data_IF_847479888585
#
_entry.id   IF_847479888585
#
_cell.length_a   1.000
_cell.length_b   1.000
_cell.length_c   1.000
_cell.angle_alpha   90.00
_cell.angle_beta   90.00
_cell.angle_gamma   90.00
#
_symmetry.space_group_name_H-M   'P 1'
#
loop_
_entity.id
_entity.type
_entity.pdbx_description
1 polymer ?
#
# COMPACT_ATOMS: atom_id res chain seq x y z
N UNK A 1 -17.12 4.36 -5.45
CA UNK A 1 -15.77 4.12 -6.54
C UNK A 1 -15.50 5.39 -7.16
N UNK A 2 -14.03 5.38 -6.92
CA UNK A 2 -13.72 6.62 -8.15
C UNK A 2 -14.49 6.71 -9.97
N UNK A 3 -15.18 8.03 -10.10
CA UNK A 3 -15.84 8.05 -11.34
C UNK A 3 -15.10 8.19 -12.57
N UNK A 4 -14.07 8.40 -12.10
CA UNK A 4 -13.09 8.24 -13.37
C UNK A 4 -13.51 7.60 -14.72
N UNK A 5 -13.77 8.18 -15.95
CA UNK A 5 -14.10 7.41 -17.40
C UNK A 5 -12.96 7.81 -18.37
N UNK A 6 -12.35 8.61 -18.10
CA UNK A 6 -11.53 9.48 -18.95
C UNK A 6 -10.20 9.51 -19.17
N UNK A 7 -8.79 9.94 -19.90
CA UNK A 7 -7.46 10.16 -19.52
C UNK A 7 -7.23 11.76 -19.01
N UNK A 8 -8.28 12.77 -19.69
CA UNK A 8 -8.49 13.63 -19.19
C UNK A 8 -8.47 14.34 -17.71
N UNK A 9 -9.72 13.13 -17.28
CA UNK A 9 -10.55 12.89 -15.66
C UNK A 9 -9.17 12.38 -14.81
N UNK A 10 -7.88 11.22 -15.45
CA UNK A 10 -6.69 11.35 -14.39
C UNK A 10 -6.15 12.13 -14.54
N UNK A 11 -5.81 12.92 -15.33
CA UNK A 11 -4.52 13.60 -15.98
C UNK A 11 -4.61 15.24 -14.88
N UNK A 12 -6.25 15.42 -14.75
CA UNK A 12 -6.27 16.68 -13.61
C UNK A 12 -6.28 15.79 -12.02
N UNK A 13 -6.67 14.88 -12.26
CA UNK A 13 -6.43 13.67 -10.84
C UNK A 13 -4.69 14.18 -10.62
N UNK A 14 -4.04 14.13 -11.21
CA UNK A 14 -2.52 13.89 -11.06
C UNK A 14 -2.26 14.99 -10.81
N UNK A 15 -2.84 16.06 -11.90
CA UNK A 15 -2.39 17.68 -11.69
C UNK A 15 -2.75 18.43 -9.97
N UNK A 16 -3.94 17.90 -9.83
CA UNK A 16 -4.53 18.30 -8.15
C UNK A 16 -3.48 17.73 -6.91
N UNK A 17 -3.13 16.34 -7.12
CA UNK A 17 -2.27 15.67 -6.27
C UNK A 17 -0.49 16.39 -6.41
N UNK A 18 -0.55 16.91 -7.50
CA UNK A 18 1.55 17.10 -7.76
C UNK A 18 0.74 19.14 -8.20
N UNK A 19 0.34 19.64 -7.61
CA UNK A 19 0.09 21.17 -8.04
C UNK A 19 1.21 21.78 -7.52
N UNK A 20 1.90 21.55 -6.21
CA UNK A 20 3.18 22.02 -6.03
C UNK A 20 4.09 22.12 -6.62
N UNK A 21 4.50 20.64 -7.94
CA UNK A 21 5.61 20.88 -8.74
C UNK A 21 4.74 21.43 -10.31
N UNK A 22 3.95 21.73 -10.15
CA UNK A 22 2.73 22.39 -11.40
C UNK A 22 2.73 21.18 -12.76
N UNK A 23 2.72 21.85 -13.80
CA UNK A 23 2.81 20.99 -14.87
C UNK A 23 4.24 20.22 -15.16
N UNK A 24 5.01 20.49 -14.64
CA UNK A 24 6.34 19.74 -15.02
C UNK A 24 6.28 18.20 -13.82
N UNK A 25 5.25 18.17 -13.05
CA UNK A 25 4.89 17.47 -11.74
C UNK A 25 3.98 16.79 -12.45
N UNK A 26 2.55 17.17 -12.90
CA UNK A 26 1.73 16.40 -13.62
C UNK A 26 2.09 15.68 -14.65
N UNK A 27 3.03 16.65 -15.36
CA UNK A 27 3.21 15.63 -16.74
C UNK A 27 4.02 14.44 -16.70
N UNK A 28 5.29 14.46 -15.50
CA UNK A 28 6.25 13.10 -14.78
C UNK A 28 5.17 12.19 -14.04
N UNK A 29 4.44 12.94 -13.12
CA UNK A 29 3.53 11.44 -12.85
C UNK A 29 2.90 10.98 -13.52
N UNK A 30 2.27 11.80 -14.97
CA UNK A 30 1.13 11.36 -15.60
C UNK A 30 1.53 9.87 -16.17
N UNK A 31 3.15 10.55 -16.88
CA UNK A 31 4.09 9.72 -17.86
C UNK A 31 4.26 7.88 -17.58
N UNK A 32 4.55 8.40 -15.93
CA UNK A 32 5.08 7.14 -15.31
C UNK A 32 4.05 5.99 -15.11
N UNK A 33 2.76 6.59 -14.44
CA UNK A 33 1.34 5.90 -14.24
C UNK A 33 0.58 5.73 -15.21
N UNK A 34 0.87 6.30 -16.35
CA UNK A 34 0.15 5.42 -17.80
C UNK A 34 1.08 5.49 -19.24
N UNK A 35 2.54 4.57 -18.83
CA UNK A 35 3.58 3.98 -19.54
C UNK A 35 2.99 3.05 -20.36
N UNK A 36 2.18 1.70 -19.29
CA UNK A 36 1.47 0.79 -20.10
C UNK A 36 0.17 1.02 -20.96
N UNK A 37 -0.11 2.55 -21.16
CA UNK A 37 -1.69 2.37 -21.87
C UNK A 37 -1.81 2.27 -23.34
N UNK A 38 -2.07 1.98 -24.13
CA UNK A 38 -2.32 1.84 -25.40
C UNK A 38 -3.04 2.83 -25.80
N UNK A 39 -3.49 3.11 -26.89
CA UNK A 39 -4.56 4.85 -27.45
C UNK A 39 -5.78 4.61 -26.83
N UNK A 40 -6.21 3.57 -26.81
CA UNK A 40 -7.34 3.12 -25.92
C UNK A 40 -7.54 1.73 -24.46
N UNK A 41 -6.88 2.90 -23.49
CA UNK A 41 -6.65 2.22 -22.34
C UNK A 41 -8.61 1.69 -22.17
N UNK A 42 -8.89 0.41 -21.40
CA UNK A 42 -9.74 -0.02 -21.02
C UNK A 42 -9.98 1.20 -19.69
N UNK A 43 -11.50 1.49 -19.22
CA UNK A 43 -12.28 1.44 -17.85
C UNK A 43 -11.47 0.89 -16.86
N UNK A 44 -11.14 -0.07 -16.99
CA UNK A 44 -10.81 -0.72 -15.86
C UNK A 44 -9.21 -0.35 -15.63
N UNK A 45 -8.52 -0.54 -16.70
CA UNK A 45 -7.10 -0.06 -16.41
C UNK A 45 -6.94 1.09 -15.80
N UNK A 46 -7.66 2.31 -16.52
CA UNK A 46 -7.58 4.04 -15.87
C UNK A 46 -8.09 3.42 -14.47
N UNK A 47 -9.08 3.05 -13.87
CA UNK A 47 -9.16 2.96 -12.97
C UNK A 47 -8.50 2.08 -11.67
N UNK A 48 -7.61 0.87 -12.03
CA UNK A 48 -6.60 0.53 -11.22
C UNK A 48 -5.31 1.25 -11.49
N UNK A 49 -5.27 2.22 -12.31
CA UNK A 49 -3.81 3.18 -12.39
C UNK A 49 -4.37 4.28 -11.33
N UNK A 50 -5.89 4.87 -11.43
CA UNK A 50 -5.80 5.95 -10.63
C UNK A 50 -5.81 4.84 -8.75
N UNK A 51 -6.49 4.28 -8.63
CA UNK A 51 -5.88 3.55 -7.49
C UNK A 51 -4.67 2.84 -7.08
N UNK A 52 -4.30 2.64 -7.89
CA UNK A 52 -2.74 2.52 -7.79
C UNK A 52 -1.97 3.95 -7.35
N UNK A 53 -2.33 5.12 -8.06
CA UNK A 53 -1.62 6.52 -8.15
C UNK A 53 -1.79 6.85 -6.58
N UNK A 54 -3.18 6.95 -6.27
CA UNK A 54 -3.49 7.34 -4.84
C UNK A 54 -2.86 6.48 -3.72
N UNK A 55 -3.10 5.00 -4.09
CA UNK A 55 -2.34 3.96 -2.89
C UNK A 55 -1.16 4.32 -2.83
N UNK A 56 -0.39 4.84 -3.78
CA UNK A 56 1.33 4.87 -3.73
C UNK A 56 1.44 6.59 -3.04
N UNK A 57 0.36 7.38 -3.44
CA UNK A 57 0.67 8.49 -2.96
C UNK A 57 0.69 9.24 -1.87
N UNK A 58 -0.54 8.58 -1.19
CA UNK A 58 -1.15 8.46 0.11
C UNK A 58 -0.42 7.98 1.21
N UNK A 59 -0.06 6.41 1.04
CA UNK A 59 0.05 5.53 1.82
C UNK A 59 1.44 5.06 1.74
N UNK A 60 1.40 4.16 0.43
CA UNK A 60 2.98 3.68 -0.24
C UNK A 60 4.17 3.77 0.31
N UNK A 61 4.13 5.11 -0.90
CA UNK A 61 5.34 6.26 -0.78
C UNK A 61 5.72 6.13 0.61
N UNK A 62 4.78 7.60 1.37
CA UNK A 62 4.90 7.72 2.84
C UNK A 62 5.42 6.74 3.53
N UNK A 63 4.75 5.49 3.43
CA UNK A 63 5.29 4.33 4.67
C UNK A 63 6.72 3.62 3.87
N UNK A 64 7.11 3.74 2.68
CA UNK A 64 8.68 3.16 2.50
C UNK A 64 9.62 4.00 3.16
N UNK A 65 9.13 5.44 3.16
CA UNK A 65 10.22 6.59 3.53
C UNK A 65 10.32 6.59 5.14
N UNK A 66 8.97 6.28 5.90
CA UNK A 66 9.37 5.61 7.47
C UNK A 66 9.73 4.51 7.58
N UNK A 67 9.80 3.81 7.13
CA UNK A 67 10.53 2.12 6.82
C UNK A 67 12.19 2.47 6.59
N UNK A 68 12.54 3.54 6.17
CA UNK A 68 13.83 3.67 5.82
C UNK A 68 14.46 4.41 6.79
N UNK A 69 13.87 5.72 7.03
CA UNK A 69 13.99 6.98 8.75
C UNK A 69 14.27 5.44 9.54
N UNK A 70 13.20 4.80 10.00
CA UNK A 70 13.11 3.73 10.98
C UNK A 70 14.95 2.81 10.94
N UNK A 71 14.75 2.64 9.79
CA UNK A 71 16.28 1.84 9.86
C UNK A 71 17.47 2.00 9.94
N UNK A 72 17.48 3.26 9.52
CA UNK A 72 18.48 4.13 9.55
C UNK A 72 18.63 5.29 10.67
N UNK A 73 17.93 4.99 11.80
CA UNK A 73 17.81 5.36 13.40
C UNK A 73 17.52 4.67 14.62
N UNK A 74 17.02 3.43 14.09
CA UNK A 74 17.28 2.14 14.97
C UNK A 74 18.59 1.55 15.52
N UNK A 75 18.80 1.77 16.67
CA UNK A 75 20.42 1.63 17.33
C UNK A 75 19.75 0.19 17.44
N UNK A 76 18.75 -0.67 18.07
CA UNK A 76 18.40 -2.01 18.42
C UNK A 76 17.27 -2.63 17.90
N UNK A 77 16.24 -1.37 17.22
CA UNK A 77 15.46 -2.17 16.89
C UNK A 77 14.92 -3.06 15.73
N UNK A 78 14.25 -3.96 15.45
CA UNK A 78 14.27 -4.57 13.92
C UNK A 78 12.88 -3.85 13.45
N UNK A 79 12.79 -3.61 12.13
CA UNK A 79 12.40 -2.88 11.05
C UNK A 79 11.66 -4.02 10.71
N UNK A 80 9.94 -3.94 10.63
CA UNK A 80 9.23 -4.95 9.84
C UNK A 80 8.01 -4.20 8.85
N UNK A 81 7.71 -4.92 7.64
CA UNK A 81 7.12 -4.19 6.73
C UNK A 81 6.33 -5.21 6.08
N UNK A 82 4.56 -5.25 5.91
CA UNK A 82 3.43 -6.22 5.26
C UNK A 82 3.14 -5.16 4.13
N UNK A 83 2.62 -5.85 3.12
CA UNK A 83 1.44 -5.28 2.77
C UNK A 83 -0.17 -6.57 2.52
N UNK A 84 -0.73 -6.02 3.39
CA UNK A 84 -2.20 -6.67 3.42
C UNK A 84 -2.73 -6.69 1.90
N UNK A 85 -3.23 -8.04 1.36
CA UNK A 85 -3.51 -8.19 0.07
C UNK A 85 -4.78 -8.99 0.06
N UNK A 86 -5.68 -9.21 1.12
CA UNK A 86 -6.94 -9.96 1.10
C UNK A 86 -7.71 -9.18 0.57
N UNK A 87 -8.35 -9.54 -0.78
CA UNK A 87 -9.27 -9.18 -1.38
C UNK A 87 -10.38 -8.38 -0.53
N UNK A 88 -11.03 -7.31 -1.03
CA UNK A 88 -11.93 -7.36 -0.13
C UNK A 88 -13.41 -7.26 -0.67
N UNK A 89 -13.95 -7.93 0.91
CA UNK A 89 -15.32 -8.48 0.80
C UNK A 89 -16.91 -7.29 0.23
N UNK A 90 -16.55 -6.10 -0.06
CA UNK A 90 -17.16 -5.48 -0.25
C UNK A 90 -18.11 -5.66 -1.48
N UNK A 91 -19.44 -6.09 -1.16
CA UNK A 91 -19.89 -6.44 -2.80
C UNK A 91 -20.50 -5.58 -3.93
N UNK A 92 -20.48 -4.46 -3.66
CA UNK A 92 -20.62 -2.96 -4.27
C UNK A 92 -18.94 -2.84 -5.11
N UNK A 93 -18.02 -3.04 -4.51
CA UNK A 93 -16.78 -3.44 -5.29
C UNK A 93 -16.68 -4.44 -6.68
N UNK A 94 -15.89 -3.96 -8.16
CA UNK A 94 -15.86 -4.98 -9.06
C UNK A 94 -14.63 -5.91 -8.60
N UNK A 95 -14.84 -7.07 -9.39
CA UNK A 95 -13.87 -8.33 -8.81
C UNK A 95 -12.54 -8.14 -8.89
N UNK A 96 -11.43 -7.28 -9.41
CA UNK A 96 -10.62 -6.67 -9.65
C UNK A 96 -9.86 -5.82 -8.16
N UNK A 97 -10.74 -5.47 -7.36
CA UNK A 97 -10.68 -5.06 -6.46
C UNK A 97 -9.57 -5.76 -5.45
N UNK A 98 -8.76 -5.12 -4.71
CA UNK A 98 -7.89 -6.31 -3.70
C UNK A 98 -8.24 -5.69 -2.27
N UNK A 99 -7.19 -5.44 -1.60
CA UNK A 99 -7.65 -5.28 0.00
C UNK A 99 -7.95 -3.45 -0.37
N UNK A 100 -9.02 -2.86 0.35
CA UNK A 100 -9.06 -1.62 0.32
C UNK A 100 -8.34 -1.41 1.97
N UNK A 101 -8.80 0.23 1.71
CA UNK A 101 -8.16 0.97 2.91
C UNK A 101 -9.04 0.16 4.53
N UNK A 102 -8.62 0.17 5.55
CA UNK A 102 -9.11 -0.62 6.49
C UNK A 102 -9.60 -1.95 7.01
N UNK A 103 -9.44 -2.90 5.69
CA UNK A 103 -9.78 -3.85 5.25
C UNK A 103 -9.09 -4.82 6.09
N UNK A 104 -7.86 -4.42 7.12
CA UNK A 104 -7.03 -5.28 7.52
C UNK A 104 -7.66 -5.09 9.14
N UNK A 105 -8.17 -4.41 9.43
CA UNK A 105 -8.84 -4.09 11.11
C UNK A 105 -9.64 -5.41 11.43
N UNK A 106 -10.83 -5.95 10.77
CA UNK A 106 -11.37 -6.83 10.97
C UNK A 106 -10.83 -7.91 11.19
N UNK A 107 -9.55 -8.26 10.88
CA UNK A 107 -8.23 -9.61 10.88
C UNK A 107 -7.44 -9.28 12.15
N UNK A 108 -6.66 -7.92 12.46
CA UNK A 108 -6.36 -8.32 13.61
C UNK A 108 -7.07 -8.39 14.94
N UNK A 109 -8.05 -7.39 14.53
CA UNK A 109 -9.27 -7.44 15.94
C UNK A 109 -10.24 -8.68 16.22
N UNK A 110 -9.82 -10.25 15.27
CA UNK A 110 -10.29 -11.55 15.47
C UNK A 110 -11.94 -11.36 15.51
N UNK A 111 -12.65 -10.33 14.21
CA UNK A 111 -13.89 -10.46 13.78
C UNK A 111 -14.32 -11.84 12.61
N UNK A 112 -13.25 -12.52 12.21
CA UNK A 112 -13.76 -14.03 11.96
C UNK A 112 -14.16 -14.81 13.10
N UNK A 113 -13.64 -14.79 13.98
CA UNK A 113 -13.56 -15.84 15.63
C UNK A 113 -14.71 -15.20 16.43
N UNK A 114 -14.65 -13.98 16.45
CA UNK A 114 -15.80 -12.74 17.49
C UNK A 114 -17.13 -13.21 16.36
N UNK A 115 -17.65 -13.09 15.22
CA UNK A 115 -19.10 -13.22 14.39
C UNK A 115 -18.69 -14.35 13.15
N UNK A 116 -18.75 -15.37 13.41
CA UNK A 116 -18.24 -16.58 13.18
C UNK A 116 -19.27 -16.60 11.42
N UNK A 117 -20.50 -16.88 11.66
CA UNK A 117 -21.77 -16.63 10.36
C UNK A 117 -21.25 -15.66 9.43
N UNK A 118 -20.68 -14.36 9.71
CA UNK A 118 -20.22 -13.71 8.46
C UNK A 118 -18.62 -14.21 7.76
N UNK A 119 -18.24 -15.14 8.11
CA UNK A 119 -16.91 -15.49 7.74
C UNK A 119 -16.05 -16.41 7.30
N UNK A 120 -15.65 -17.23 6.35
CA UNK A 120 -15.64 -18.34 5.74
C UNK A 120 -14.10 -18.73 6.29
N UNK A 121 -13.66 -19.90 5.98
CA UNK A 121 -12.66 -20.40 6.49
C UNK A 121 -11.27 -19.92 6.34
N UNK A 122 -11.01 -19.70 5.14
CA UNK A 122 -10.39 -18.64 4.62
C UNK A 122 -9.73 -17.43 5.22
N UNK A 123 -10.97 -16.71 5.96
CA UNK A 123 -10.95 -15.33 6.55
C UNK A 123 -10.20 -15.49 7.86
N UNK A 124 -10.60 -17.02 8.63
CA UNK A 124 -9.99 -17.54 9.70
C UNK A 124 -8.45 -17.64 9.82
N UNK A 125 -8.22 -17.94 8.61
CA UNK A 125 -6.69 -18.60 8.44
C UNK A 125 -5.78 -17.24 8.17
N UNK A 126 -6.45 -15.94 7.96
CA UNK A 126 -5.77 -14.96 7.63
C UNK A 126 -5.63 -13.91 9.14
N UNK A 127 -6.93 -14.24 9.91
CA UNK A 127 -6.66 -13.52 11.05
C UNK A 127 -6.02 -14.09 11.92
N UNK A 128 -6.08 -15.51 11.85
CA UNK A 128 -5.30 -16.12 12.98
C UNK A 128 -3.58 -16.02 12.77
N UNK A 129 -3.26 -15.46 11.43
CA UNK A 129 -1.54 -15.25 10.87
C UNK A 129 -1.64 -14.32 11.30
N UNK A 130 -2.68 -12.97 11.23
CA UNK A 130 -2.27 -11.53 11.61
C UNK A 130 -2.22 -11.40 13.79
N UNK A 131 -3.06 -12.07 13.96
CA UNK A 131 -3.42 -11.94 15.10
C UNK A 131 -2.00 -12.58 15.46
N UNK A 132 -1.26 -13.30 15.39
CA UNK A 132 -0.05 -14.58 15.63
C UNK A 132 0.94 -13.58 15.51
N UNK A 133 0.93 -13.06 14.55
CA UNK A 133 2.35 -11.80 14.19
C UNK A 133 2.24 -10.92 15.22
N UNK A 134 1.02 -10.21 15.50
CA UNK A 134 0.91 -8.88 15.98
C UNK A 134 1.19 -9.32 17.59
N UNK A 135 0.76 -9.94 18.43
CA UNK A 135 1.17 -10.07 19.26
C UNK A 135 2.54 -11.12 20.13
N UNK A 136 2.52 -11.96 19.08
CA UNK A 136 4.06 -12.30 19.03
C UNK A 136 5.07 -10.89 18.88
N UNK A 137 5.10 -10.00 17.85
CA UNK A 137 5.43 -8.57 17.84
C UNK A 137 5.52 -8.23 19.02
N UNK A 138 3.89 -7.36 19.51
CA UNK A 138 3.78 -6.42 20.78
C UNK A 138 4.63 -7.55 22.61
N UNK A 139 5.26 -8.56 22.43
CA UNK A 139 5.44 -9.55 23.62
C UNK A 139 7.37 -9.22 22.97
N UNK A 140 7.94 -9.40 22.19
CA UNK A 140 9.13 -9.72 21.56
C UNK A 140 9.79 -8.79 20.86
N UNK A 141 9.15 -8.08 20.28
CA UNK A 141 9.72 -7.22 19.58
C UNK A 141 10.05 -7.80 17.58
N UNK A 142 9.55 -9.00 17.84
CA UNK A 142 10.11 -10.06 16.47
C UNK A 142 8.64 -10.19 16.17
N UNK A 143 8.06 -10.72 15.45
CA UNK A 143 6.81 -11.32 14.99
C UNK A 143 7.10 -12.53 14.45
N UNK A 144 8.03 -13.32 14.45
CA UNK A 144 8.51 -14.69 14.25
C UNK A 144 8.18 -15.43 15.83
N UNK A 145 8.54 -14.44 16.65
CA UNK A 145 9.03 -15.38 18.10
C UNK A 145 7.89 -14.82 19.51
N UNK A 146 7.22 -15.91 19.95
CA UNK A 146 6.11 -15.49 20.56
C UNK A 146 5.25 -16.50 21.02
N UNK A 147 4.08 -16.57 21.72
CA UNK A 147 3.36 -17.51 21.84
C UNK A 147 2.18 -18.53 21.04
N UNK A 148 2.40 -17.42 19.63
CA UNK A 148 1.86 -18.04 18.57
C UNK A 148 2.84 -18.39 17.71
N UNK A 149 2.61 -19.78 16.82
CA UNK A 149 2.82 -20.48 16.00
C UNK A 149 2.95 -19.54 14.63
N UNK A 150 3.61 -19.20 13.64
CA UNK A 150 3.47 -18.23 12.35
C UNK A 150 3.42 -18.89 11.43
N UNK A 151 2.82 -18.99 10.21
CA UNK A 151 2.72 -19.65 8.84
C UNK A 151 4.19 -19.87 8.66
N UNK A 152 4.45 -18.86 8.26
CA UNK A 152 5.89 -18.18 7.36
C UNK A 152 6.84 -17.46 8.40
N UNK A 153 7.83 -17.28 7.99
CA UNK A 153 9.27 -16.62 8.92
C UNK A 153 8.97 -15.35 8.24
N UNK A 154 8.67 -14.29 8.87
CA UNK A 154 8.08 -12.91 8.19
C UNK A 154 9.91 -11.60 8.58
N UNK A 155 10.87 -12.50 7.63
CA UNK A 155 12.03 -11.80 8.16
C UNK A 155 12.08 -9.58 8.38
N UNK A 156 12.98 -9.23 8.92
CA UNK A 156 13.18 -7.97 9.11
C UNK A 156 13.07 -6.89 7.53
N UNK A 157 12.70 -5.99 7.59
CA UNK A 157 13.32 -4.94 6.57
C UNK A 157 14.46 -4.46 7.10
N UNK A 158 15.55 -5.03 6.23
CA UNK A 158 16.78 -4.29 6.10
C UNK A 158 17.37 -3.43 4.92
N UNK A 159 18.17 -2.89 5.07
CA UNK A 159 19.23 -2.14 3.74
C UNK A 159 19.73 -3.10 2.82
N UNK A 160 20.14 -4.07 2.76
CA UNK A 160 20.29 -5.43 1.54
C UNK A 160 19.15 -5.49 1.05
N UNK A 161 18.08 -5.75 1.62
CA UNK A 161 17.17 -6.38 1.49
C UNK A 161 15.54 -5.56 2.08
N UNK A 162 15.02 -4.88 1.42
CA UNK A 162 13.25 -4.19 1.46
C UNK A 162 12.71 -5.52 2.02
N UNK A 163 12.40 -6.51 2.31
CA UNK A 163 11.86 -7.37 2.51
C UNK A 163 10.33 -6.80 3.03
N UNK A 164 9.03 -7.22 2.48
CA UNK A 164 8.44 -7.39 3.02
C UNK A 164 7.22 -8.96 2.95
N UNK A 165 6.28 -8.79 4.16
CA UNK A 165 5.47 -10.26 4.54
C UNK A 165 4.16 -9.55 3.24
N UNK A 166 3.70 -10.16 2.53
CA UNK A 166 2.48 -10.10 1.72
C UNK A 166 1.17 -11.32 2.49
N UNK A 167 0.36 -10.36 2.80
CA UNK A 167 -0.61 -11.09 4.07
C UNK A 167 -1.83 -11.11 3.11
N UNK A 168 -2.40 -12.42 2.79
CA UNK A 168 -3.50 -13.13 2.67
C UNK A 168 -4.03 -14.28 2.87
N UNK A 169 -4.82 -15.20 2.52
CA UNK A 169 -5.05 -16.33 2.73
C UNK A 169 -4.58 -17.48 2.08
N UNK A 170 -3.42 -17.21 1.04
CA UNK A 170 -2.95 -17.99 0.57
C UNK A 170 -1.19 -17.78 0.85
N UNK A 171 -0.91 -17.69 2.40
CA UNK A 171 0.47 -17.31 2.94
C UNK A 171 0.97 -18.44 2.88
N UNK A 172 2.87 -18.58 2.58
CA UNK A 172 3.61 -19.33 1.96
C UNK A 172 4.74 -18.62 1.97
N UNK A 173 5.99 -19.32 1.81
CA UNK A 173 7.13 -19.20 1.74
C UNK A 173 7.44 -17.95 0.55
N UNK A 174 6.84 -18.24 -0.72
CA UNK A 174 6.13 -17.19 -1.53
C UNK A 174 5.87 -15.44 -1.19
N UNK A 175 5.26 -15.31 0.00
CA UNK A 175 4.43 -14.34 0.02
C UNK A 175 5.83 -13.28 0.95
N UNK A 176 7.38 -13.58 1.39
CA UNK A 176 8.28 -13.37 1.61
C UNK A 176 8.53 -12.28 0.20
N UNK A 177 8.50 -11.25 -0.06
CA UNK A 177 8.99 -10.39 -1.12
C UNK A 177 10.04 -9.26 -0.98
N UNK A 178 10.36 -8.84 -2.06
CA UNK A 178 11.74 -7.51 -1.83
C UNK A 178 11.27 -6.55 -3.02
N UNK A 179 11.59 -5.17 -2.38
CA UNK A 179 11.47 -4.34 -3.44
C UNK A 179 9.85 -3.56 -3.75
N UNK A 180 9.23 -3.36 -2.76
CA UNK A 180 7.92 -3.24 -3.13
C UNK A 180 7.98 -1.86 -4.38
N UNK A 181 7.79 -2.32 -5.62
CA UNK A 181 7.47 -0.66 -6.33
C UNK A 181 8.38 0.09 -6.41
N UNK A 182 9.65 -0.47 -6.33
CA UNK A 182 10.95 0.30 -6.18
C UNK A 182 10.96 1.68 -7.25
N UNK A 183 10.16 1.14 -8.48
CA UNK A 183 10.26 2.79 -9.33
C UNK A 183 9.21 3.72 -9.25
N UNK A 184 8.22 3.40 -8.71
CA UNK A 184 7.56 4.11 -8.59
C UNK A 184 8.23 5.17 -7.06
N UNK A 185 8.51 4.31 -5.87
CA UNK A 185 9.40 4.84 -4.76
C UNK A 185 10.07 5.95 -5.52
N UNK A 186 10.71 5.59 -6.41
CA UNK A 186 12.43 5.92 -6.32
C UNK A 186 12.11 7.39 -7.20
N UNK A 187 10.87 7.31 -8.18
CA UNK A 187 10.28 8.25 -8.47
C UNK A 187 9.54 9.09 -8.22
N UNK A 188 8.95 9.25 -6.87
CA UNK A 188 7.95 10.10 -5.78
C UNK A 188 9.22 10.94 -5.04
N UNK A 189 10.48 9.44 -4.55
CA UNK A 189 11.45 10.09 -3.29
C UNK A 189 12.68 11.00 -4.45
N UNK A 190 12.84 10.93 -5.29
CA UNK A 190 13.68 11.35 -6.69
C UNK A 190 13.81 12.68 -7.47
N UNK A 191 13.00 11.85 -8.69
CA UNK A 191 12.56 12.45 -9.86
C UNK A 191 11.50 13.51 -9.13
N UNK A 192 10.53 13.27 -8.80
CA UNK A 192 9.78 14.23 -8.19
C UNK A 192 10.29 15.70 -6.79
N UNK A 193 10.84 15.06 -6.65
CA UNK A 193 11.48 15.51 -5.07
C UNK A 193 12.40 16.64 -6.25
N UNK A 194 13.09 16.08 -7.01
CA UNK A 194 14.03 17.70 -7.69
C UNK A 194 13.41 18.44 -8.76
N UNK A 195 12.16 18.62 -8.76
CA UNK A 195 11.40 19.08 -9.51
C UNK A 195 11.41 20.54 -9.01
N UNK A 196 11.25 21.70 -9.69
CA UNK A 196 11.04 23.25 -8.95
C UNK A 196 9.60 22.80 -8.17
N UNK A 197 9.97 23.65 -6.89
CA UNK A 197 8.49 23.91 -6.17
C UNK A 197 7.66 25.37 -6.84
N UNK A 198 6.39 25.39 -7.11
CA UNK A 198 6.17 26.12 -7.92
C UNK A 198 4.35 26.83 -7.00
N UNK A 199 3.90 26.46 -6.09
CA UNK A 199 3.46 26.42 -4.96
C UNK A 199 3.38 26.28 -3.60
N UNK A 200 3.06 26.93 -2.86
CA UNK A 200 2.80 26.51 -2.05
C UNK A 200 1.86 25.11 -1.52
N UNK A 201 2.74 24.46 -0.33
CA UNK A 201 1.88 23.11 -0.08
C UNK A 201 0.00 23.41 0.67
N UNK A 202 -0.18 24.68 1.25
CA UNK A 202 -1.09 24.78 1.69
C UNK A 202 -2.66 25.08 0.88
N UNK A 203 -2.23 24.72 -0.35
CA UNK A 203 -3.37 24.75 -1.39
C UNK A 203 -4.04 23.00 -0.96
N UNK A 204 -3.21 22.31 -1.33
CA UNK A 204 -3.12 20.61 -1.55
C UNK A 204 -4.10 19.80 -0.19
N UNK A 205 -3.65 20.59 1.09
CA UNK A 205 -5.07 19.94 1.59
C UNK A 205 -6.25 20.52 1.59
N UNK A 206 -6.42 21.71 1.00
CA UNK A 206 -8.02 21.84 0.75
C UNK A 206 -8.60 21.48 -0.56
N UNK A 207 -7.79 21.02 -1.10
CA UNK A 207 -8.41 19.48 -2.27
C UNK A 207 -8.39 18.31 -2.28
N UNK A 208 -7.84 18.15 -0.69
CA UNK A 208 -7.51 16.28 -0.85
C UNK A 208 -9.01 16.04 0.69
N UNK A 209 -9.44 17.33 0.88
CA UNK A 209 -10.32 16.73 2.04
C UNK A 209 -11.93 17.32 1.83
N UNK A 210 -12.10 18.20 0.59
CA UNK A 210 -13.31 18.82 0.25
C UNK A 210 -13.97 18.03 -1.03
#
# INVERSE_FOLDING_TARGET
MLSVQSRDEVYNLVRGLTVDRGERGANATYNIYTQTWGDSPSQELMKKTVVGLITDYIFLVPTQWALNLHLQNARNAKTYSYVFSQPSRMPVYPSWVGADHADDLQYVFGKPFATPLGYLPKHRTVSSAMIAYWTNFARTGDPNQGNSKVPVNWPPYTNEASYYLEINNNLSEKSVKQNLKTQYVTFWNTVYQSLPQVANISVADELLWN
#
